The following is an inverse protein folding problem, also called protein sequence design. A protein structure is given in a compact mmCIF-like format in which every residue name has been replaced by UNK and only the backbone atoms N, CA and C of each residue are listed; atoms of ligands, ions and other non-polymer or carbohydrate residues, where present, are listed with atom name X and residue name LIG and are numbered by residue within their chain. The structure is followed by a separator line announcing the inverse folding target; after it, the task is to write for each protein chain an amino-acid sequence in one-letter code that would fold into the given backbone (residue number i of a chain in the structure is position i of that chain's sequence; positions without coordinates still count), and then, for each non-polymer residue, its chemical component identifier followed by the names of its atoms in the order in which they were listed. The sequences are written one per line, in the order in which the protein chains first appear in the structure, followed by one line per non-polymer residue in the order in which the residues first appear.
data_IF_506004010767
#
_entry.id   IF_506004010767
#
_cell.length_a   1.000
_cell.length_b   1.000
_cell.length_c   1.000
_cell.angle_alpha   90.00
_cell.angle_beta   90.00
_cell.angle_gamma   90.00
#
_symmetry.space_group_name_H-M   'P 1'
#
loop_
_entity.id
_entity.type
_entity.pdbx_description
1 polymer ?
#
# COMPACT_ATOMS: atom_id res chain seq x y z
N UNK A 1 27.04 -8.44 -2.41
CA UNK A 1 25.81 -8.41 -1.33
C UNK A 1 26.11 -8.92 -0.07
N UNK A 2 26.14 -8.35 0.84
CA UNK A 2 26.07 -8.36 2.37
C UNK A 2 25.15 -8.68 2.95
N UNK A 3 24.06 -9.29 2.49
CA UNK A 3 23.18 -10.47 3.05
C UNK A 3 23.24 -11.51 3.06
N UNK A 4 23.86 -12.12 1.94
CA UNK A 4 24.31 -13.21 1.97
C UNK A 4 25.48 -13.62 3.02
N UNK A 5 25.82 -13.28 3.95
CA UNK A 5 27.28 -13.35 5.03
C UNK A 5 26.20 -13.36 6.46
N UNK A 6 25.15 -12.75 6.46
CA UNK A 6 24.27 -12.58 7.84
C UNK A 6 23.38 -14.23 8.17
N UNK A 7 23.39 -14.76 9.44
CA UNK A 7 22.42 -15.79 9.52
C UNK A 7 20.61 -14.88 9.93
N UNK A 8 20.00 -15.48 10.02
CA UNK A 8 18.43 -15.31 9.58
C UNK A 8 18.52 -14.33 10.77
N UNK A 9 18.49 -13.97 11.59
CA UNK A 9 17.98 -13.36 13.00
C UNK A 9 18.94 -12.14 12.80
N UNK A 10 20.02 -12.31 12.65
CA UNK A 10 20.69 -11.03 12.10
C UNK A 10 20.29 -10.39 11.15
N UNK A 11 20.02 -10.89 9.87
CA UNK A 11 19.06 -10.14 9.01
C UNK A 11 17.90 -9.40 9.17
N UNK A 12 17.10 -9.92 9.90
CA UNK A 12 15.92 -9.57 10.46
C UNK A 12 16.31 -7.82 11.07
N UNK A 13 17.39 -8.01 12.51
CA UNK A 13 17.63 -7.00 13.07
C UNK A 13 18.10 -5.98 12.23
N UNK A 14 19.01 -5.86 11.32
CA UNK A 14 19.61 -5.42 10.61
C UNK A 14 18.58 -4.63 9.39
N UNK A 15 17.43 -5.55 8.74
CA UNK A 15 16.69 -5.52 8.43
C UNK A 15 15.51 -4.04 8.83
N UNK A 16 15.17 -4.77 10.35
CA UNK A 16 14.38 -3.52 10.91
C UNK A 16 15.21 -2.07 11.25
N UNK A 17 16.32 -2.12 11.21
CA UNK A 17 17.13 -0.97 11.51
C UNK A 17 16.81 -0.10 9.94
N UNK A 18 16.77 -0.86 9.12
CA UNK A 18 17.53 -0.44 7.85
C UNK A 18 16.18 0.61 7.72
N UNK A 19 14.75 -0.60 7.78
CA UNK A 19 13.51 0.16 7.48
C UNK A 19 12.63 1.52 8.37
N UNK A 20 13.65 1.54 9.90
CA UNK A 20 13.34 2.67 10.65
C UNK A 20 14.14 3.76 10.65
N UNK A 21 15.40 3.21 10.41
CA UNK A 21 16.38 4.45 10.43
C UNK A 21 16.45 5.20 9.29
N UNK A 22 16.03 4.30 7.51
CA UNK A 22 16.27 5.09 6.55
C UNK A 22 14.79 4.86 5.77
N UNK A 23 13.92 5.49 6.46
CA UNK A 23 12.45 5.61 5.41
C UNK A 23 12.60 6.51 4.23
N UNK A 24 13.39 7.07 3.99
CA UNK A 24 13.65 7.97 2.78
C UNK A 24 14.13 7.67 1.92
N UNK A 25 14.94 5.94 2.08
CA UNK A 25 15.35 4.87 1.01
C UNK A 25 14.27 5.12 0.16
N UNK A 26 12.77 4.55 0.60
CA UNK A 26 12.29 4.18 -0.08
C UNK A 26 11.14 5.02 -1.32
N UNK A 27 11.39 6.27 -0.83
CA UNK A 27 11.01 7.11 -1.40
C UNK A 27 11.95 8.26 -2.38
N UNK A 28 13.24 8.00 -2.35
CA UNK A 28 14.71 8.24 -3.25
C UNK A 28 14.67 7.64 -4.29
N UNK A 29 14.31 6.24 -3.67
CA UNK A 29 14.99 5.12 -4.89
C UNK A 29 14.31 4.50 -4.84
N UNK A 30 13.20 5.26 -5.33
CA UNK A 30 11.34 3.87 -5.66
C UNK A 30 11.51 2.86 -6.53
N UNK A 31 12.62 2.94 -7.39
CA UNK A 31 12.64 1.34 -8.63
C UNK A 31 13.42 0.53 -7.56
N UNK A 32 14.37 0.85 -6.64
CA UNK A 32 15.86 0.27 -5.99
C UNK A 32 15.09 -0.06 -5.12
N UNK A 33 14.28 0.74 -4.43
CA UNK A 33 13.31 -0.04 -3.19
C UNK A 33 12.30 -1.15 -3.72
N UNK A 34 11.34 -0.75 -4.62
CA UNK A 34 10.64 -1.95 -5.01
C UNK A 34 11.82 -3.31 -5.19
N UNK A 35 12.20 -2.92 -6.02
CA UNK A 35 13.40 -4.41 -6.18
C UNK A 35 13.74 -5.00 -4.90
N UNK A 36 14.35 -4.53 -4.38
CA UNK A 36 14.69 -4.47 -2.79
C UNK A 36 13.37 -5.51 -2.30
N UNK A 37 12.55 -4.70 -1.77
CA UNK A 37 11.34 -5.24 -1.23
C UNK A 37 11.17 -6.29 -1.88
N UNK A 38 10.79 -6.72 -3.16
CA UNK A 38 10.45 -8.25 -3.74
C UNK A 38 11.57 -9.20 -3.59
N UNK A 39 12.64 -8.83 -2.89
CA UNK A 39 13.54 -10.16 -2.53
C UNK A 39 13.33 -10.61 -0.88
N UNK A 40 12.28 -9.67 -0.21
CA UNK A 40 12.24 -9.89 1.10
C UNK A 40 11.18 -11.34 0.98
N UNK A 41 11.19 -11.69 2.56
CA UNK A 41 10.72 -13.40 2.88
C UNK A 41 9.43 -12.16 3.20
N UNK A 42 8.44 -13.23 3.43
CA UNK A 42 6.53 -12.49 3.50
C UNK A 42 6.44 -12.34 5.24
N UNK A 43 7.42 -12.58 6.11
CA UNK A 43 7.48 -12.25 7.22
C UNK A 43 7.73 -11.13 7.86
N UNK A 44 8.64 -10.59 6.63
CA UNK A 44 9.51 -8.74 6.68
C UNK A 44 8.59 -7.96 5.82
N UNK A 45 7.13 -8.40 5.31
CA UNK A 45 6.58 -7.67 4.95
C UNK A 45 5.66 -6.94 5.45
N UNK A 46 5.43 -7.14 6.79
CA UNK A 46 4.31 -6.68 7.85
C UNK A 46 5.09 -5.68 8.29
N UNK A 47 6.58 -5.74 8.37
CA UNK A 47 6.92 -4.83 8.77
C UNK A 47 7.43 -3.38 7.66
N UNK A 48 7.37 -3.51 6.52
CA UNK A 48 7.27 -2.40 5.51
C UNK A 48 6.13 -2.03 5.98
N UNK A 49 4.76 -2.81 5.63
CA UNK A 49 3.67 -2.31 4.89
C UNK A 49 3.87 -1.18 6.75
N UNK A 50 3.97 -1.57 7.75
CA UNK A 50 3.23 -1.10 8.97
C UNK A 50 4.34 0.55 8.81
N UNK A 51 5.32 0.47 8.43
CA UNK A 51 6.47 1.75 7.69
C UNK A 51 5.92 2.50 6.71
N UNK A 52 5.92 2.08 5.94
CA UNK A 52 5.07 2.55 4.75
C UNK A 52 3.63 2.97 4.94
N UNK A 53 2.63 2.47 5.54
CA UNK A 53 1.34 3.44 6.21
C UNK A 53 1.47 4.53 7.29
N UNK A 54 2.57 4.60 8.02
CA UNK A 54 2.50 5.34 9.26
C UNK A 54 3.65 6.53 8.77
N UNK A 55 4.33 6.41 7.31
CA UNK A 55 5.00 7.54 6.60
C UNK A 55 3.42 8.30 5.47
N UNK A 56 3.06 7.33 5.12
CA UNK A 56 1.79 7.84 4.57
C UNK A 56 0.93 8.84 5.41
N UNK A 57 0.65 8.43 6.97
CA UNK A 57 -0.18 8.81 7.85
C UNK A 57 0.26 10.27 8.26
N UNK A 58 1.71 9.92 8.06
CA UNK A 58 2.68 11.45 8.61
C UNK A 58 2.30 12.48 8.08
N UNK A 59 1.25 13.60 8.53
CA UNK A 59 0.45 14.64 7.90
C UNK A 59 1.51 15.78 7.79
N UNK A 60 2.73 15.78 8.41
CA UNK A 60 3.62 16.72 8.93
C UNK A 60 4.84 16.13 7.20
N UNK A 61 3.95 15.36 6.47
CA UNK A 61 5.39 14.84 5.10
C UNK A 61 4.65 15.74 4.08
N UNK A 62 5.47 16.64 3.57
CA UNK A 62 5.11 16.80 2.31
C UNK A 62 4.33 16.11 1.04
N UNK A 63 3.03 16.31 0.39
CA UNK A 63 2.60 15.41 -0.14
C UNK A 63 2.71 14.41 -0.97
N UNK A 64 3.63 15.07 -1.93
CA UNK A 64 4.68 14.33 -3.12
C UNK A 64 4.71 13.36 -2.34
N UNK A 65 5.32 13.24 -1.16
CA UNK A 65 6.21 12.53 -0.31
C UNK A 65 4.98 11.29 0.08
N UNK A 66 3.88 11.63 0.64
CA UNK A 66 2.71 10.80 0.77
C UNK A 66 2.50 9.92 -0.27
N UNK A 67 2.01 10.68 -1.07
CA UNK A 67 2.23 10.22 -2.80
C UNK A 67 2.83 9.20 -3.21
N UNK A 68 3.75 9.26 -2.88
CA UNK A 68 5.14 7.97 -3.48
C UNK A 68 5.05 6.70 -2.38
N UNK A 69 4.86 7.39 -1.10
CA UNK A 69 4.62 5.69 -0.10
C UNK A 69 3.18 5.10 -0.50
N UNK A 70 2.17 5.74 -0.81
CA UNK A 70 0.49 5.32 -1.39
C UNK A 70 0.90 4.33 -2.89
N UNK A 71 1.68 4.90 -3.66
CA UNK A 71 1.58 4.23 -5.12
C UNK A 71 2.79 2.90 -4.64
N UNK A 72 3.72 3.05 -3.56
CA UNK A 72 4.84 1.77 -3.23
C UNK A 72 3.76 0.88 -2.80
N UNK A 73 2.52 1.40 -2.01
CA UNK A 73 1.51 0.14 -1.01
C UNK A 73 1.53 -0.60 -2.56
N UNK A 74 0.47 0.08 -3.46
CA UNK A 74 0.15 -0.02 -4.31
C UNK A 74 0.80 -1.39 -5.24
N UNK A 75 1.72 -1.04 -5.76
CA UNK A 75 3.05 -2.02 -6.25
C UNK A 75 3.39 -3.21 -5.69
N UNK A 76 3.23 -2.95 -4.39
CA UNK A 76 3.60 -4.21 -3.30
C UNK A 76 2.65 -5.10 -2.99
N UNK A 77 1.51 -4.55 -3.38
CA UNK A 77 0.04 -5.56 -3.26
C UNK A 77 0.75 -7.05 -3.90
N UNK A 78 1.49 -6.59 -5.12
CA UNK A 78 1.18 -8.43 -5.70
C UNK A 78 2.29 -9.39 -4.95
N UNK A 79 3.08 -8.81 -3.81
CA UNK A 79 3.69 -9.95 -3.13
C UNK A 79 2.63 -9.91 -1.87
N UNK A 80 1.96 -10.05 -1.86
CA UNK A 80 1.36 -10.06 -0.86
C UNK A 80 0.45 -10.95 -0.17
N UNK A 81 0.46 -11.51 0.93
CA UNK A 81 -0.59 -12.65 1.51
C UNK A 81 -1.83 -11.97 1.43
N UNK A 82 -3.05 -13.34 1.58
CA UNK A 82 -4.36 -12.69 2.01
C UNK A 82 -4.34 -11.40 2.94
N UNK A 83 -3.77 -11.74 4.02
CA UNK A 83 -4.18 -11.66 5.46
C UNK A 83 -3.05 -10.24 5.52
N UNK A 84 -2.42 -10.07 4.78
CA UNK A 84 -1.21 -8.58 4.46
C UNK A 84 -2.42 -7.78 3.31
N UNK A 85 -2.72 -7.99 2.70
CA UNK A 85 -3.64 -7.48 1.39
C UNK A 85 -4.80 -7.16 2.41
N UNK A 86 -5.60 -7.83 3.32
CA UNK A 86 -6.47 -7.37 4.42
C UNK A 86 -6.29 -5.80 5.29
N UNK A 87 -4.53 -6.28 5.67
CA UNK A 87 -4.74 -5.06 7.02
C UNK A 87 -3.79 -4.35 5.98
N UNK A 88 -3.51 -3.87 4.63
CA UNK A 88 -3.18 -3.04 3.75
C UNK A 88 -4.67 -2.46 3.27
N UNK A 89 -5.18 -3.21 3.07
CA UNK A 89 -6.53 -2.45 2.49
C UNK A 89 -7.64 -1.64 3.91
N UNK A 90 -7.32 -2.37 5.23
CA UNK A 90 -8.08 -1.63 6.25
C UNK A 90 -7.59 -0.52 6.27
N UNK A 91 -6.32 -0.44 6.39
CA UNK A 91 -4.96 0.57 7.10
C UNK A 91 -5.57 1.95 5.76
N UNK A 92 -5.45 1.47 4.64
CA UNK A 92 -5.35 2.47 3.47
C UNK A 92 -6.97 3.18 3.80
N UNK A 93 -8.06 2.62 4.09
CA UNK A 93 -9.60 2.82 4.30
C UNK A 93 -9.63 3.74 5.41
N UNK A 94 -9.08 3.51 6.60
CA UNK A 94 -8.49 4.29 7.90
C UNK A 94 -8.12 5.88 6.98
N UNK A 95 -6.68 5.82 5.95
CA UNK A 95 -6.23 7.53 5.75
C UNK A 95 -7.15 7.84 4.76
N UNK A 96 -8.02 6.91 3.83
CA UNK A 96 -8.25 7.48 2.99
C UNK A 96 -9.80 8.27 3.66
N UNK A 97 -10.28 7.99 4.64
CA UNK A 97 -11.00 8.37 5.48
C UNK A 97 -11.35 9.77 5.75
N UNK A 98 -9.52 9.91 6.46
CA UNK A 98 -9.20 11.20 6.94
C UNK A 98 -8.56 11.61 6.17
N UNK A 99 -7.66 11.68 4.66
CA UNK A 99 -7.43 12.73 3.80
C UNK A 99 -8.21 12.87 3.26
N UNK A 100 -7.91 14.77 3.47
CA UNK A 100 -8.20 15.44 2.29
C UNK A 100 -8.28 15.11 0.57
N UNK A 101 -9.37 15.66 0.29
CA UNK A 101 -9.18 15.50 -1.38
C UNK A 101 -8.25 16.47 -2.29
N UNK A 102 -7.82 17.29 -2.02
CA UNK A 102 -7.35 18.69 -2.44
C UNK A 102 -5.62 18.02 -2.80
N UNK A 103 -5.34 17.02 -2.07
CA UNK A 103 -4.19 16.43 -1.90
C UNK A 103 -3.87 15.07 -3.25
N UNK A 104 -2.74 15.56 -3.50
CA UNK A 104 -2.00 14.36 -4.89
C UNK A 104 -2.23 12.83 -4.36
N UNK A 105 -1.73 13.08 -2.72
CA UNK A 105 -1.82 11.60 -1.89
C UNK A 105 -3.54 11.01 -2.02
N UNK A 106 -4.42 11.66 -1.89
CA UNK A 106 -5.31 11.63 -1.61
C UNK A 106 -5.87 10.43 -3.05
N UNK A 107 -5.24 11.25 -4.23
CA UNK A 107 -5.32 10.23 -5.62
C UNK A 107 -4.81 8.91 -5.76
N UNK A 108 -3.56 8.81 -5.02
CA UNK A 108 -2.51 7.90 -4.94
C UNK A 108 -2.83 6.48 -3.79
N UNK A 109 -3.49 7.39 -3.00
CA UNK A 109 -4.54 6.33 -2.16
C UNK A 109 -5.57 5.83 -2.57
N UNK A 110 -6.16 6.29 -3.14
CA UNK A 110 -7.70 5.85 -3.45
C UNK A 110 -7.21 4.88 -4.60
N UNK A 111 -6.06 4.69 -5.54
CA UNK A 111 -5.28 3.82 -6.60
C UNK A 111 -5.00 2.76 -5.82
N UNK A 112 -4.02 2.66 -4.87
CA UNK A 112 -3.60 2.07 -4.23
C UNK A 112 -5.02 1.09 -3.65
N UNK A 113 -5.45 1.45 -2.72
CA UNK A 113 -7.01 0.77 -2.46
C UNK A 113 -7.47 -0.20 -3.46
N UNK A 114 -7.98 0.86 -4.85
CA UNK A 114 -8.39 0.09 -6.00
C UNK A 114 -7.65 -1.21 -6.45
N UNK A 115 -6.12 -1.30 -6.42
CA UNK A 115 -5.01 -1.85 -6.53
C UNK A 115 -5.12 -3.19 -5.81
N UNK A 116 -5.03 -3.02 -4.44
CA UNK A 116 -5.34 -3.68 -3.42
C UNK A 116 -6.68 -4.81 -3.82
N UNK A 117 -7.95 -3.76 -3.74
CA UNK A 117 -9.35 -4.33 -3.62
C UNK A 117 -9.47 -5.47 -4.71
N UNK A 118 -9.03 -5.47 -6.01
CA UNK A 118 -9.05 -6.31 -7.08
C UNK A 118 -8.16 -8.15 -6.75
N UNK A 119 -7.31 -7.64 -5.37
CA UNK A 119 -6.57 -8.94 -5.18
C UNK A 119 -7.33 -9.66 -4.15
N UNK A 120 -8.36 -8.65 -3.22
CA UNK A 120 -9.17 -9.70 -1.98
C UNK A 120 -9.74 -10.67 -2.34
N UNK A 121 -9.54 -11.47 -1.33
CA UNK A 121 -10.56 -12.96 -1.55
C UNK A 121 -12.05 -12.28 -1.52
N UNK A 122 -12.81 -13.49 -2.14
CA UNK A 122 -14.20 -13.11 -2.35
C UNK A 122 -15.05 -12.32 -1.47
N UNK A 123 -15.61 -12.49 -0.32
CA UNK A 123 -16.00 -12.29 0.70
C UNK A 123 -15.67 -10.46 1.11
N UNK A 124 -13.95 -10.53 1.24
CA UNK A 124 -13.55 -9.44 1.56
C UNK A 124 -13.48 -8.08 -0.09
N UNK A 125 -13.33 -8.72 -0.90
CA UNK A 125 -13.71 -8.11 -1.90
C UNK A 125 -15.07 -7.53 -2.14
N UNK A 126 -16.26 -8.29 -2.21
CA UNK A 126 -17.29 -7.59 -2.38
C UNK A 126 -18.05 -6.78 -1.31
N UNK A 127 -17.67 -6.68 0.43
CA UNK A 127 -17.64 -5.90 1.10
C UNK A 127 -16.87 -4.78 0.94
N UNK A 128 -15.80 -4.35 0.55
CA UNK A 128 -14.73 -3.40 -0.20
C UNK A 128 -15.12 -2.89 -0.58
N UNK A 129 -15.79 -3.57 -1.94
CA UNK A 129 -16.49 -2.90 -3.27
C UNK A 129 -17.55 -2.05 -2.94
N UNK A 130 -18.66 -2.89 -2.06
CA UNK A 130 -19.78 -2.24 -1.41
C UNK A 130 -19.76 -0.85 -0.63
N UNK A 131 -18.43 -0.55 0.05
CA UNK A 131 -18.01 0.35 0.90
C UNK A 131 -17.89 1.49 -0.12
N UNK A 132 -16.63 1.52 -1.16
CA UNK A 132 -16.29 2.40 -2.30
C UNK A 132 -17.30 2.67 -2.72
N UNK A 133 -17.82 1.99 -3.49
CA UNK A 133 -19.45 2.54 -3.85
C UNK A 133 -20.00 3.52 -3.10
N UNK A 134 -20.83 3.13 -2.02
CA UNK A 134 -21.52 3.81 -0.57
C UNK A 134 -20.46 5.20 -0.43
N UNK A 135 -18.88 5.07 -0.55
CA UNK A 135 -18.29 6.02 -0.19
C UNK A 135 -17.98 7.00 -1.02
N UNK A 136 -17.66 6.83 -2.12
CA UNK A 136 -16.88 7.24 -3.56
C UNK A 136 -18.46 8.18 -3.73
N UNK A 137 -19.71 7.48 -3.59
CA UNK A 137 -21.04 8.39 -4.24
C UNK A 137 -21.08 9.78 -3.14
N UNK A 138 -20.41 9.57 -1.98
CA UNK A 138 -20.87 10.82 -1.04
C UNK A 138 -20.05 11.65 -1.41
N UNK A 139 -18.61 11.80 -1.81
CA UNK A 139 -17.79 12.33 -2.44
C UNK A 139 -17.61 12.98 -3.46
N UNK A 140 -18.69 13.01 -4.49
CA UNK A 140 -18.83 13.10 -6.05
C UNK A 140 -17.62 12.45 -6.87
N UNK A 141 -17.15 11.17 -6.34
CA UNK A 141 -15.53 10.97 -7.13
C UNK A 141 -15.85 9.67 -7.25
N UNK A 142 -16.82 9.23 -7.85
CA UNK A 142 -16.85 7.60 -7.56
C UNK A 142 -16.84 6.58 -9.64
N UNK A 143 -17.13 7.81 -10.64
CA UNK A 143 -16.90 7.26 -11.85
C UNK A 143 -15.69 6.66 -12.10
N UNK A 144 -14.58 7.43 -11.86
CA UNK A 144 -13.16 6.49 -12.33
C UNK A 144 -13.15 4.86 -11.77
N UNK A 145 -13.07 5.21 -10.34
CA UNK A 145 -13.00 4.10 -9.46
C UNK A 145 -13.76 2.89 -10.00
N UNK A 146 -15.02 3.28 -10.25
CA UNK A 146 -16.02 2.14 -10.51
C UNK A 146 -15.19 1.73 -11.88
N UNK A 147 -15.08 2.03 -13.20
CA UNK A 147 -14.75 2.11 -14.48
C UNK A 147 -13.58 1.17 -14.27
N UNK A 148 -12.77 1.29 -13.19
CA UNK A 148 -11.54 0.49 -13.37
C UNK A 148 -11.69 -1.04 -12.28
N UNK A 149 -12.48 -1.04 -11.38
CA UNK A 149 -12.81 -1.94 -10.70
C UNK A 149 -13.40 -2.81 -11.28
N UNK A 150 -14.75 -2.36 -11.92
CA UNK A 150 -15.67 -3.58 -13.11
C UNK A 150 -14.81 -3.73 -13.70
N UNK A 151 -13.61 -2.90 -14.75
CA UNK A 151 -13.32 -3.58 -15.98
C UNK A 151 -12.14 -4.57 -15.47
N UNK A 152 -11.84 -4.82 -14.21
CA UNK A 152 -10.35 -5.91 -13.37
C UNK A 152 -11.40 -6.33 -12.93
N UNK A 153 -12.56 -6.61 -12.02
CA UNK A 153 -13.41 -7.63 -11.98
C UNK A 153 -14.21 -8.68 -13.25
N UNK A 154 -14.01 -8.16 -13.68
CA UNK A 154 -14.40 -8.62 -15.47
C UNK A 154 -13.56 -9.21 -15.63
N UNK A 155 -12.34 -9.22 -15.69
CA UNK A 155 -11.03 -9.87 -16.39
C UNK A 155 -10.51 -11.09 -15.27
N UNK A 156 -10.85 -11.35 -13.84
CA UNK A 156 -10.35 -11.96 -12.96
C UNK A 156 -11.58 -13.04 -12.59
N UNK A 157 -12.54 -13.39 -13.88
CA UNK A 157 -13.52 -14.05 -13.48
C UNK A 157 -13.76 -14.96 -14.97
#
# INVERSE_FOLDING_TARGET
MISSQLGGKQLDNTFQSFIYRFPSYFYILYYNATQFIMTLKEEQLDDVLKCLVDRLSDEKKYDDVRKKYAELIGKLSMKWNETQLIDAFNSLIDIFNAIDDSYDAFNAVREAIAEITVKLPGRQFDNAFNYLISRLNSRNNAYYLFIRLHKDWMKNK
#
